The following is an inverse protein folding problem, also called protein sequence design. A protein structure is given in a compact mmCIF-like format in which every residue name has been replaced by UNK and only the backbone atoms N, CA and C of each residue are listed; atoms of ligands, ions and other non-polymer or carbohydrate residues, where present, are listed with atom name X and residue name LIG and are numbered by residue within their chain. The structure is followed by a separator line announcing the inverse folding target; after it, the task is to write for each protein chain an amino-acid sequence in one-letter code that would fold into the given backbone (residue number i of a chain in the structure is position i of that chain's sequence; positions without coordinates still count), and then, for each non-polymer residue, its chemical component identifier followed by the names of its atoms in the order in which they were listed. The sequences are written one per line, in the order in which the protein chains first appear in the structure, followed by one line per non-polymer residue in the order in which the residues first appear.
data_IF_823412069884
#
_entry.id   IF_823412069884
#
_cell.length_a   1.000
_cell.length_b   1.000
_cell.length_c   1.000
_cell.angle_alpha   90.00
_cell.angle_beta   90.00
_cell.angle_gamma   90.00
#
_symmetry.space_group_name_H-M   'P 1'
#
loop_
_entity.id
_entity.type
_entity.pdbx_description
1 polymer ?
#
# COMPACT_ATOMS: atom_id res chain seq x y z
N UNK A 1 -41.08 -25.86 -40.91
CA UNK A 1 -41.27 -26.42 -39.01
C UNK A 1 -39.84 -25.59 -38.68
N UNK A 2 -39.71 -24.60 -38.18
CA UNK A 2 -38.61 -23.78 -37.56
C UNK A 2 -38.71 -23.90 -35.99
N UNK A 3 -37.76 -24.74 -35.25
CA UNK A 3 -37.37 -25.17 -34.16
C UNK A 3 -36.76 -23.53 -33.66
N UNK A 4 -37.22 -23.15 -32.75
CA UNK A 4 -36.58 -22.36 -31.86
C UNK A 4 -35.81 -22.73 -30.69
N UNK A 5 -34.37 -22.69 -30.54
CA UNK A 5 -34.05 -23.16 -29.43
C UNK A 5 -34.01 -22.03 -28.93
N UNK A 6 -34.04 -22.06 -27.45
CA UNK A 6 -34.30 -21.05 -26.01
C UNK A 6 -33.16 -21.61 -25.69
N UNK A 7 -32.38 -20.49 -25.27
CA UNK A 7 -30.94 -20.89 -24.53
C UNK A 7 -31.81 -20.21 -22.97
N UNK A 8 -32.09 -21.70 -22.11
CA UNK A 8 -32.25 -20.99 -20.87
C UNK A 8 -30.73 -20.37 -20.04
N UNK A 9 -30.69 -19.40 -20.06
CA UNK A 9 -29.75 -18.91 -18.87
C UNK A 9 -29.49 -18.96 -17.55
N UNK A 10 -28.63 -19.94 -17.10
CA UNK A 10 -28.90 -20.94 -15.53
C UNK A 10 -28.13 -19.28 -14.96
N UNK A 11 -29.06 -18.67 -14.18
CA UNK A 11 -28.46 -17.65 -13.50
C UNK A 11 -27.88 -18.68 -11.84
N UNK A 12 -26.96 -18.68 -11.94
CA UNK A 12 -26.38 -19.61 -10.60
C UNK A 12 -26.07 -18.50 -9.40
N UNK A 13 -27.08 -17.95 -8.71
CA UNK A 13 -26.86 -17.24 -7.58
C UNK A 13 -26.13 -18.10 -6.64
N UNK A 14 -24.45 -17.75 -6.45
CA UNK A 14 -23.84 -18.39 -5.52
C UNK A 14 -24.16 -17.62 -4.13
N UNK A 15 -25.41 -17.79 -3.45
CA UNK A 15 -25.44 -17.59 -1.84
C UNK A 15 -24.59 -17.73 -0.98
N UNK A 16 -23.41 -17.16 -1.35
CA UNK A 16 -22.31 -16.84 0.01
C UNK A 16 -22.98 -16.75 1.23
N UNK A 17 -24.13 -17.37 2.02
CA UNK A 17 -24.00 -17.10 3.17
C UNK A 17 -22.35 -17.54 3.98
N UNK A 18 -21.62 -15.98 3.83
CA UNK A 18 -20.70 -15.75 4.81
C UNK A 18 -21.04 -15.74 6.29
N UNK A 19 -20.56 -16.73 7.10
CA UNK A 19 -20.75 -16.54 8.35
C UNK A 19 -20.37 -15.35 9.20
N UNK A 20 -21.10 -14.22 8.89
CA UNK A 20 -21.07 -13.26 9.78
C UNK A 20 -21.12 -13.72 11.19
N UNK A 21 -19.93 -13.93 11.10
CA UNK A 21 -19.57 -13.80 13.02
C UNK A 21 -20.11 -12.42 13.65
N UNK A 22 -21.00 -13.16 14.60
CA UNK A 22 -21.31 -11.82 15.75
C UNK A 22 -20.34 -11.41 16.48
N UNK A 23 -19.05 -12.26 16.45
CA UNK A 23 -18.09 -11.62 17.41
C UNK A 23 -17.00 -10.33 16.75
N UNK A 24 -17.53 -9.53 15.89
CA UNK A 24 -16.84 -8.68 14.97
C UNK A 24 -16.26 -7.53 16.44
N UNK A 25 -14.74 -7.61 16.98
CA UNK A 25 -14.80 -7.10 18.42
C UNK A 25 -14.59 -6.06 17.82
N UNK A 26 -15.49 -4.98 19.08
CA UNK A 26 -15.91 -3.66 18.83
C UNK A 26 -14.61 -2.70 18.95
N UNK A 27 -13.82 -2.09 18.22
CA UNK A 27 -12.93 -1.02 18.27
C UNK A 27 -12.82 -0.06 19.44
N UNK A 28 -11.99 -0.07 19.96
CA UNK A 28 -11.66 0.98 20.77
C UNK A 28 -11.48 2.43 20.24
N UNK A 29 -12.05 3.61 20.54
CA UNK A 29 -12.10 5.05 19.87
C UNK A 29 -11.23 5.39 20.82
N UNK A 30 -10.29 6.28 20.15
CA UNK A 30 -9.93 7.67 20.50
C UNK A 30 -10.73 8.51 21.00
N UNK A 31 -10.03 9.32 22.57
CA UNK A 31 -10.74 10.33 23.45
C UNK A 31 -10.54 11.60 22.94
N UNK A 32 -10.36 12.12 21.51
CA UNK A 32 -9.24 13.38 21.08
C UNK A 32 -8.67 14.27 21.78
N UNK A 33 -8.54 13.44 23.31
CA UNK A 33 -7.28 13.94 23.60
C UNK A 33 -6.02 13.39 23.04
N UNK A 34 -5.23 14.32 21.98
CA UNK A 34 -3.79 14.01 21.42
C UNK A 34 -2.85 14.29 22.33
N UNK A 35 -1.74 13.37 22.47
CA UNK A 35 -0.37 13.54 23.20
C UNK A 35 0.17 12.75 22.33
N UNK A 36 1.35 13.30 22.26
CA UNK A 36 3.04 12.99 21.37
C UNK A 36 3.63 12.50 22.57
N UNK A 37 4.41 11.51 21.78
CA UNK A 37 5.13 10.58 22.95
C UNK A 37 6.93 10.25 21.92
N UNK A 38 7.78 10.85 22.17
CA UNK A 38 8.74 9.67 21.71
C UNK A 38 9.09 8.48 22.38
N UNK A 39 9.55 7.51 21.44
CA UNK A 39 9.73 6.39 21.43
C UNK A 39 10.79 5.41 21.50
N UNK A 40 11.84 5.29 22.54
CA UNK A 40 13.00 4.58 22.19
C UNK A 40 13.26 4.17 20.82
N UNK A 41 14.03 3.67 19.68
CA UNK A 41 13.93 2.36 19.17
C UNK A 41 15.37 2.33 18.55
N UNK A 42 15.89 1.33 18.53
CA UNK A 42 16.99 0.67 17.76
C UNK A 42 16.96 1.00 16.21
N UNK A 43 18.06 0.68 15.63
CA UNK A 43 18.14 0.84 14.66
C UNK A 43 17.44 -0.34 13.51
N UNK A 44 16.52 0.50 12.38
CA UNK A 44 15.60 -0.51 11.25
C UNK A 44 15.54 -0.21 10.06
N UNK A 45 15.37 -1.08 9.39
CA UNK A 45 15.59 -1.36 8.16
C UNK A 45 14.22 -1.66 7.62
N UNK A 46 12.93 -2.73 8.54
CA UNK A 46 11.80 -3.01 7.85
C UNK A 46 10.69 -2.01 9.35
N UNK A 47 9.88 -1.36 8.42
CA UNK A 47 8.78 -1.34 9.11
C UNK A 47 7.16 -1.86 8.61
N UNK A 48 6.76 -2.36 9.65
CA UNK A 48 4.99 -2.88 9.57
C UNK A 48 4.14 -2.00 10.42
N UNK A 49 3.57 -2.04 9.41
CA UNK A 49 2.54 -1.00 10.15
C UNK A 49 0.64 -1.35 10.14
N UNK A 50 0.41 -0.99 11.25
CA UNK A 50 -1.20 -1.03 11.70
C UNK A 50 -1.91 -2.17 12.04
N UNK A 51 -1.27 -3.01 11.93
CA UNK A 51 -2.40 -4.22 11.99
C UNK A 51 -3.32 -3.87 13.29
N UNK A 52 -4.37 -4.08 13.15
CA UNK A 52 -5.82 -3.74 13.54
C UNK A 52 -5.89 -2.57 14.31
N UNK A 53 -5.39 -1.49 13.91
CA UNK A 53 -5.37 0.34 13.70
C UNK A 53 -6.46 0.61 12.52
N UNK A 54 -7.63 0.94 13.00
CA UNK A 54 -8.49 0.86 11.69
C UNK A 54 -8.93 2.45 12.25
N UNK A 55 -9.57 3.20 10.88
CA UNK A 55 -10.28 4.76 10.96
C UNK A 55 -11.59 4.59 11.97
N UNK A 56 -11.51 5.16 13.02
CA UNK A 56 -12.61 5.82 13.85
C UNK A 56 -13.98 5.52 13.33
N UNK A 57 -14.64 4.95 14.21
CA UNK A 57 -16.38 4.81 14.14
C UNK A 57 -17.08 5.81 13.35
N UNK A 58 -17.39 5.76 12.20
CA UNK A 58 -18.21 7.45 11.38
C UNK A 58 -17.11 7.81 10.85
N UNK A 59 -15.79 7.27 10.38
CA UNK A 59 -14.87 8.03 9.77
C UNK A 59 -14.88 7.17 8.55
N UNK A 60 -15.24 7.61 6.87
CA UNK A 60 -14.36 7.09 6.07
C UNK A 60 -13.34 6.49 5.80
N UNK A 61 -13.07 5.46 5.98
CA UNK A 61 -11.48 5.16 5.61
C UNK A 61 -10.96 5.17 4.64
N UNK A 62 -12.01 5.84 3.34
CA UNK A 62 -11.62 6.18 1.97
C UNK A 62 -11.61 7.62 1.97
N UNK A 63 -11.89 8.84 2.98
CA UNK A 63 -11.53 9.80 3.10
C UNK A 63 -10.22 10.18 4.00
N UNK A 64 -8.95 10.34 2.34
CA UNK A 64 -7.79 10.65 3.12
C UNK A 64 -7.56 11.78 4.17
N UNK A 65 -8.39 12.50 4.63
CA UNK A 65 -8.60 13.43 5.49
C UNK A 65 -8.60 12.68 7.69
N UNK A 66 -8.80 11.53 7.39
CA UNK A 66 -9.17 10.89 8.30
C UNK A 66 -8.90 9.51 8.70
N UNK A 67 -7.82 9.47 7.75
CA UNK A 67 -6.39 8.32 7.72
C UNK A 67 -5.31 8.61 8.77
N UNK A 68 -5.00 7.29 9.62
CA UNK A 68 -3.07 7.28 10.02
C UNK A 68 -2.55 7.78 9.10
N UNK A 69 -1.35 8.41 9.54
CA UNK A 69 -0.45 9.04 8.59
C UNK A 69 1.12 8.47 8.87
N UNK A 70 1.74 7.86 8.60
CA UNK A 70 3.10 7.25 8.71
C UNK A 70 3.85 8.25 7.74
N UNK A 71 4.95 9.41 8.70
CA UNK A 71 6.13 10.04 7.40
C UNK A 71 7.04 9.61 7.88
N UNK A 72 7.81 9.22 6.78
CA UNK A 72 8.94 8.06 6.89
C UNK A 72 10.24 9.94 6.35
N UNK A 73 11.63 9.43 6.94
CA UNK A 73 12.99 10.34 6.40
C UNK A 73 13.46 9.24 6.52
N UNK A 74 14.43 9.10 5.71
CA UNK A 74 15.88 8.81 5.52
C UNK A 74 16.79 9.76 6.15
N UNK A 75 17.79 8.62 6.89
CA UNK A 75 18.88 9.86 7.96
C UNK A 75 19.84 9.34 8.48
N UNK A 76 21.10 9.86 8.09
CA UNK A 76 22.64 9.13 8.71
C UNK A 76 22.66 9.16 10.11
N UNK A 77 21.27 9.60 10.55
CA UNK A 77 21.72 9.67 12.62
C UNK A 77 21.22 8.19 12.95
N UNK A 78 20.59 8.30 14.10
CA UNK A 78 20.30 7.25 14.69
C UNK A 78 18.85 7.21 14.19
N UNK A 79 17.85 6.03 14.36
CA UNK A 79 16.71 6.02 14.21
C UNK A 79 15.83 6.63 15.11
N UNK A 80 14.55 6.87 14.66
CA UNK A 80 13.78 7.76 15.77
C UNK A 80 12.07 7.42 15.74
N UNK A 81 11.59 7.66 16.09
CA UNK A 81 10.05 7.32 16.25
C UNK A 81 9.16 8.16 17.82
N UNK A 82 8.14 8.95 16.86
CA UNK A 82 7.76 10.13 17.31
C UNK A 82 5.87 9.92 16.92
N UNK A 83 4.83 9.36 17.94
CA UNK A 83 4.11 9.14 17.84
C UNK A 83 3.20 9.86 18.27
N UNK A 84 2.08 10.80 17.34
CA UNK A 84 0.83 11.53 18.38
C UNK A 84 -0.32 10.84 18.51
N UNK A 85 -1.23 10.70 18.98
CA UNK A 85 -2.38 10.08 18.99
C UNK A 85 -3.14 10.27 20.10
N UNK A 86 -4.82 9.96 20.45
CA UNK A 86 -5.73 9.89 21.31
C UNK A 86 -5.16 8.97 22.43
N UNK A 87 -4.71 9.41 23.73
CA UNK A 87 -4.19 9.47 24.95
C UNK A 87 -4.73 8.00 25.30
N UNK A 88 -5.64 7.75 25.33
CA UNK A 88 -6.34 6.47 25.85
C UNK A 88 -5.80 5.15 24.97
N UNK A 89 -5.42 5.49 23.93
CA UNK A 89 -5.02 4.26 22.85
C UNK A 89 -3.92 3.81 23.38
N UNK A 90 -2.66 4.66 23.86
CA UNK A 90 -1.59 4.67 23.65
C UNK A 90 -1.21 2.95 24.40
N UNK A 91 -1.62 2.74 25.62
CA UNK A 91 -1.31 1.58 26.22
C UNK A 91 -2.00 0.41 25.43
N UNK A 92 -2.76 0.89 24.73
CA UNK A 92 -3.30 -0.61 24.13
C UNK A 92 -2.09 -0.37 22.38
N UNK A 93 -1.68 0.19 22.35
CA UNK A 93 0.17 0.09 20.82
C UNK A 93 0.59 -0.99 21.75
N UNK A 94 0.83 -1.92 21.06
CA UNK A 94 2.18 -3.02 20.81
C UNK A 94 3.39 -2.38 19.67
N UNK A 95 4.35 -1.82 20.08
CA UNK A 95 5.83 -1.32 19.32
C UNK A 95 7.09 -2.25 19.75
N UNK A 96 6.95 -3.55 18.68
CA UNK A 96 8.40 -4.24 18.90
C UNK A 96 9.07 -4.30 17.85
N UNK A 97 10.85 -3.33 18.26
CA UNK A 97 11.93 -3.33 17.77
C UNK A 97 12.48 -3.96 17.97
N UNK A 98 12.94 -5.16 16.76
CA UNK A 98 13.60 -6.35 17.14
C UNK A 98 14.45 -6.47 15.60
N UNK A 99 15.29 -7.17 15.70
CA UNK A 99 16.04 -7.49 14.58
C UNK A 99 16.00 -6.42 12.99
N UNK A 100 16.41 -5.36 13.82
CA UNK A 100 15.83 -4.59 12.37
C UNK A 100 14.71 -4.11 12.26
N UNK A 101 13.80 -4.45 12.68
CA UNK A 101 12.09 -4.74 12.22
C UNK A 101 11.40 -3.82 13.48
N UNK A 102 10.96 -2.96 12.78
CA UNK A 102 10.10 -1.89 13.54
C UNK A 102 8.37 -2.32 13.21
N UNK A 103 7.83 -2.76 14.16
CA UNK A 103 6.15 -3.19 14.20
C UNK A 103 5.42 -2.65 15.11
N UNK A 104 4.40 -1.75 14.41
CA UNK A 104 3.42 -1.00 15.66
C UNK A 104 1.96 -1.33 15.00
N UNK A 105 1.67 -1.95 15.85
CA UNK A 105 0.10 -2.46 16.11
C UNK A 105 -0.33 -2.28 17.35
N UNK A 106 -2.10 -2.67 17.20
CA UNK A 106 -2.34 -2.92 18.27
C UNK A 106 -2.20 -4.37 19.11
N UNK A 107 -2.34 -4.00 20.49
CA UNK A 107 -2.23 -5.02 20.78
C UNK A 107 -3.19 -6.46 21.00
N UNK A 108 -3.01 -7.47 21.04
CA UNK A 108 -2.93 -8.70 20.83
C UNK A 108 -4.73 -9.09 21.16
N UNK A 109 -5.81 -9.13 20.35
CA UNK A 109 -7.08 -9.13 20.99
C UNK A 109 -7.76 -7.82 20.71
N UNK A 110 -7.13 -7.06 20.95
CA UNK A 110 -7.79 -4.99 20.68
C UNK A 110 -7.64 -4.85 19.48
N UNK A 111 -8.33 -3.78 19.17
CA UNK A 111 -8.43 -2.87 17.77
C UNK A 111 -8.99 -2.04 18.13
N UNK A 112 -8.21 -0.53 17.31
CA UNK A 112 -7.90 0.39 18.02
C UNK A 112 -8.73 1.41 16.93
N UNK A 113 -9.22 2.54 16.92
CA UNK A 113 -9.83 3.40 16.12
C UNK A 113 -9.35 4.71 16.50
N UNK A 114 -8.08 5.19 16.47
CA UNK A 114 -7.95 6.73 16.45
C UNK A 114 -8.73 7.47 15.93
N UNK A 115 -8.90 8.97 16.74
CA UNK A 115 -9.28 9.94 15.85
C UNK A 115 -8.24 10.70 14.84
N UNK A 116 -6.83 10.54 15.73
CA UNK A 116 -5.61 11.42 15.28
C UNK A 116 -4.75 10.36 15.21
N UNK A 117 -3.99 9.85 14.31
CA UNK A 117 -2.64 8.96 14.39
C UNK A 117 -1.85 9.42 13.08
N UNK A 118 -0.55 9.81 13.86
CA UNK A 118 0.13 10.68 13.09
C UNK A 118 1.44 10.07 13.89
N UNK A 119 2.56 9.04 12.73
CA UNK A 119 3.85 8.29 13.12
C UNK A 119 4.81 9.34 12.33
N UNK A 120 5.54 10.00 12.89
CA UNK A 120 7.03 10.41 12.68
C UNK A 120 8.14 9.70 12.63
N UNK A 121 8.60 9.04 11.80
CA UNK A 121 9.89 8.02 11.92
C UNK A 121 11.14 8.57 10.94
N UNK A 122 12.19 8.34 10.82
CA UNK A 122 13.14 7.81 10.79
C UNK A 122 14.26 6.45 11.01
N UNK A 123 15.28 6.19 9.43
CA UNK A 123 15.96 4.89 9.50
C UNK A 123 16.96 5.28 8.41
N UNK A 124 18.12 4.69 8.81
CA UNK A 124 19.45 4.94 7.82
C UNK A 124 19.38 4.25 6.71
N UNK A 125 18.11 3.44 6.45
CA UNK A 125 18.06 2.64 5.42
C UNK A 125 16.28 1.92 5.70
N UNK A 126 15.82 1.44 4.64
CA UNK A 126 14.58 0.49 4.38
C UNK A 126 14.57 -0.21 3.22
N UNK A 127 14.32 -1.44 3.59
CA UNK A 127 14.08 -2.76 2.93
C UNK A 127 12.40 -3.07 3.10
N UNK A 128 11.95 -2.84 3.66
CA UNK A 128 10.55 -3.35 3.32
C UNK A 128 9.84 -2.29 4.34
N UNK A 129 8.43 -1.97 3.89
CA UNK A 129 7.44 -1.16 4.12
C UNK A 129 6.11 -1.84 4.16
N UNK A 130 5.62 -2.97 5.16
CA UNK A 130 4.56 -3.36 5.27
C UNK A 130 3.14 -2.18 5.85
N UNK A 131 1.82 -2.08 4.94
CA UNK A 131 1.06 -1.38 5.63
C UNK A 131 -0.64 -2.52 5.75
N UNK A 132 -0.79 -2.76 6.72
CA UNK A 132 -1.86 -3.67 6.95
C UNK A 132 -3.23 -3.26 7.88
N UNK A 133 -2.69 -1.76 8.13
CA UNK A 133 -3.67 -1.32 9.04
C UNK A 133 -4.37 0.00 7.81
N UNK A 134 -5.30 0.96 8.45
CA UNK A 134 -5.86 2.01 7.52
C UNK A 134 -4.94 3.54 8.06
N UNK A 135 -3.74 3.64 6.78
CA UNK A 135 -2.30 4.17 7.50
C UNK A 135 -1.68 4.70 6.26
N UNK A 136 -1.86 5.95 5.80
CA UNK A 136 -0.85 6.63 4.89
C UNK A 136 0.70 6.13 4.96
N UNK A 137 1.80 6.19 4.05
CA UNK A 137 3.06 6.42 4.35
C UNK A 137 3.48 7.38 3.45
N UNK A 138 3.97 8.03 4.13
CA UNK A 138 4.57 9.11 3.42
C UNK A 138 5.85 9.46 3.22
N UNK A 139 6.67 9.76 1.84
CA UNK A 139 8.19 10.07 2.24
C UNK A 139 8.48 11.66 0.98
N UNK A 140 8.16 12.64 1.87
CA UNK A 140 8.41 13.36 1.10
C UNK A 140 9.58 13.70 0.85
N UNK A 141 10.59 13.69 1.41
CA UNK A 141 12.16 14.14 1.32
C UNK A 141 13.06 12.85 0.63
N UNK A 142 14.06 13.22 -0.31
CA UNK A 142 14.92 12.20 -0.86
C UNK A 142 15.39 10.98 -0.17
N UNK A 143 15.09 9.32 -1.17
CA UNK A 143 15.07 8.20 -0.53
C UNK A 143 16.52 7.60 -1.47
N UNK A 144 17.52 7.24 -0.88
CA UNK A 144 18.58 6.30 -1.79
C UNK A 144 18.24 5.29 -1.38
N UNK A 145 17.40 4.34 -1.93
CA UNK A 145 17.82 3.08 -1.73
C UNK A 145 18.11 1.83 -2.40
N UNK A 146 18.64 0.77 -1.84
CA UNK A 146 18.98 -0.33 -3.03
C UNK A 146 18.18 -1.28 -3.39
N UNK A 147 17.32 -2.35 -2.21
CA UNK A 147 16.51 -3.09 -2.50
C UNK A 147 15.48 -2.70 -1.40
N UNK A 148 14.54 -2.46 -1.93
CA UNK A 148 12.63 -1.94 -1.09
C UNK A 148 12.13 -2.99 -1.82
N UNK A 149 10.99 -3.22 -0.90
CA UNK A 149 9.67 -3.87 -1.13
C UNK A 149 8.64 -2.69 -0.09
N UNK A 150 7.30 -2.68 -0.98
CA UNK A 150 6.81 -1.77 -0.19
C UNK A 150 5.15 -2.92 -0.43
N UNK A 151 4.24 -2.83 0.82
CA UNK A 151 3.22 -3.92 0.93
C UNK A 151 1.89 -3.12 1.11
N UNK A 152 0.89 -2.88 -0.14
CA UNK A 152 -0.38 -2.74 1.02
C UNK A 152 -1.30 -3.76 1.01
N UNK A 153 -1.57 -4.43 2.21
CA UNK A 153 -2.33 -5.26 2.10
C UNK A 153 -3.73 -4.87 3.35
N UNK A 154 -4.01 -3.82 3.85
CA UNK A 154 -4.76 -2.82 4.53
C UNK A 154 -5.73 -1.69 3.46
N UNK A 155 -5.50 -0.68 4.26
CA UNK A 155 -6.57 0.56 3.44
C UNK A 155 -5.18 1.38 3.48
N UNK A 156 -4.24 2.44 2.34
CA UNK A 156 -3.85 3.56 2.44
C UNK A 156 -2.91 3.39 1.13
N UNK A 157 -2.29 4.79 1.19
CA UNK A 157 -1.53 5.42 0.21
C UNK A 157 0.05 5.20 0.38
N UNK A 158 0.76 5.01 -0.40
CA UNK A 158 2.37 5.27 -0.29
C UNK A 158 2.84 6.51 -1.31
N UNK A 159 3.05 7.40 -0.63
CA UNK A 159 3.88 8.42 -1.69
C UNK A 159 5.23 8.65 -1.47
N UNK A 160 6.27 8.56 -2.32
CA UNK A 160 7.51 8.36 -2.36
C UNK A 160 7.76 9.86 -3.20
N UNK A 161 8.34 10.55 -2.82
CA UNK A 161 8.57 11.83 -3.35
C UNK A 161 9.71 12.02 -4.30
N UNK A 162 10.72 11.78 -3.73
CA UNK A 162 12.01 11.63 -4.58
C UNK A 162 12.73 10.23 -4.14
N UNK A 163 12.40 9.51 -5.38
CA UNK A 163 13.03 8.04 -5.03
C UNK A 163 14.02 7.48 -5.76
N UNK A 164 15.29 7.45 -5.38
CA UNK A 164 16.34 6.54 -6.04
C UNK A 164 16.57 5.54 -5.41
N UNK A 165 16.56 4.13 -6.71
CA UNK A 165 16.68 2.48 -6.04
C UNK A 165 16.75 1.86 -7.20
N UNK A 166 17.73 0.65 -6.68
CA UNK A 166 18.61 -0.30 -7.71
C UNK A 166 17.30 -1.30 -7.72
N UNK A 167 16.74 -1.39 -6.92
CA UNK A 167 15.65 -2.84 -6.92
C UNK A 167 14.54 -2.50 -6.26
N UNK A 168 13.16 -2.46 -6.96
CA UNK A 168 12.40 -1.65 -5.91
C UNK A 168 10.87 -2.72 -6.04
N UNK A 169 10.20 -3.24 -5.68
CA UNK A 169 8.57 -3.89 -5.48
C UNK A 169 7.68 -3.71 -4.87
N UNK A 170 6.92 -3.80 -5.77
CA UNK A 170 4.89 -2.52 -4.91
C UNK A 170 4.33 -3.97 -5.29
N UNK A 171 3.75 -4.50 -3.82
CA UNK A 171 2.56 -5.16 -4.00
C UNK A 171 1.20 -4.79 -3.69
N UNK A 172 0.22 -4.48 -4.50
CA UNK A 172 -0.88 -4.03 -3.76
C UNK A 172 -2.40 -5.11 -3.49
N UNK A 173 -2.36 -5.62 -2.37
CA UNK A 173 -3.45 -6.59 -2.34
C UNK A 173 -4.49 -6.35 -1.65
N UNK A 174 -4.47 -5.07 -0.95
CA UNK A 174 -5.46 -4.59 -0.09
C UNK A 174 -6.43 -3.08 -1.03
N UNK A 175 -6.83 -2.31 -0.56
CA UNK A 175 -7.20 -0.90 -1.01
C UNK A 175 -6.20 0.01 -0.96
N UNK A 176 -5.69 1.19 -1.86
CA UNK A 176 -4.54 1.91 -2.33
C UNK A 176 -3.97 2.51 -3.39
N UNK A 177 -3.12 3.44 -3.22
CA UNK A 177 -2.16 3.81 -4.34
C UNK A 177 -1.26 3.88 -3.91
N UNK A 178 -0.61 4.16 -5.01
CA UNK A 178 1.28 4.55 -5.29
C UNK A 178 1.29 5.17 -5.93
N UNK A 179 2.01 6.44 -5.35
CA UNK A 179 3.01 7.68 -6.11
C UNK A 179 4.44 7.64 -5.68
N UNK A 180 4.79 7.50 -7.17
CA UNK A 180 6.24 7.52 -7.51
C UNK A 180 6.45 8.39 -8.38
N UNK A 181 7.99 9.55 -7.58
CA UNK A 181 8.86 10.14 -8.39
C UNK A 181 10.23 9.66 -8.11
N UNK A 182 11.18 9.72 -9.09
CA UNK A 182 12.33 9.91 -9.42
C UNK A 182 12.57 8.86 -10.29
N UNK A 183 13.62 7.80 -9.62
CA UNK A 183 14.24 6.97 -10.38
C UNK A 183 15.06 5.37 -10.21
N UNK A 184 14.51 4.54 -11.06
CA UNK A 184 14.51 2.93 -10.49
C UNK A 184 15.20 2.08 -11.35
N UNK A 185 16.47 1.43 -11.25
CA UNK A 185 16.78 0.55 -12.65
C UNK A 185 15.89 -0.88 -12.38
N UNK A 186 15.00 -1.46 -11.49
CA UNK A 186 14.41 -2.36 -11.63
C UNK A 186 13.58 -2.30 -10.89
N UNK A 187 12.60 -2.26 -11.23
CA UNK A 187 11.09 -2.82 -10.42
C UNK A 187 9.89 -3.60 -10.80
N UNK A 188 9.27 -4.12 -9.52
CA UNK A 188 7.72 -5.14 -9.92
C UNK A 188 6.77 -4.70 -9.15
N UNK A 189 5.75 -4.18 -10.13
CA UNK A 189 4.41 -3.99 -9.58
C UNK A 189 3.13 -4.82 -9.64
N UNK A 190 2.54 -5.21 -8.63
CA UNK A 190 1.68 -5.84 -8.89
C UNK A 190 0.17 -5.98 -7.85
N UNK A 191 -0.64 -5.78 -8.60
CA UNK A 191 -1.89 -5.24 -7.99
C UNK A 191 -2.68 -6.20 -7.91
N UNK A 192 -3.46 -7.03 -7.10
CA UNK A 192 -4.27 -7.72 -7.14
C UNK A 192 -5.57 -7.60 -6.17
N UNK A 193 -5.18 -6.25 -5.57
CA UNK A 193 -6.75 -5.78 -4.76
C UNK A 193 -7.24 -4.98 -5.61
N UNK A 194 -7.47 -3.53 -5.00
CA UNK A 194 -8.13 -2.49 -5.73
C UNK A 194 -6.98 -0.85 -5.19
N UNK A 195 -6.76 -0.58 -6.43
CA UNK A 195 -5.76 0.68 -6.42
C UNK A 195 -5.23 0.53 -7.95
N UNK A 196 -4.13 1.87 -7.76
CA UNK A 196 -3.81 2.10 -8.82
C UNK A 196 -2.11 2.75 -8.47
N UNK A 197 -0.91 2.03 -9.27
CA UNK A 197 0.22 2.83 -8.99
C UNK A 197 0.31 4.13 -10.32
N UNK A 198 1.22 5.01 -9.52
CA UNK A 198 1.36 6.45 -10.46
C UNK A 198 2.79 6.57 -10.47
N UNK A 199 3.51 6.28 -11.50
CA UNK A 199 4.70 6.68 -11.52
C UNK A 199 5.08 6.96 -13.00
N UNK A 200 4.32 8.01 -14.17
CA UNK A 200 4.88 8.64 -15.28
C UNK A 200 6.26 9.34 -14.74
N UNK A 201 5.93 10.06 -13.96
CA UNK A 201 7.81 10.44 -13.15
C UNK A 201 8.52 9.71 -12.29
N UNK A 202 8.85 8.11 -12.92
CA UNK A 202 9.34 7.47 -12.15
C UNK A 202 9.87 6.67 -13.11
N UNK A 203 10.90 6.90 -14.13
CA UNK A 203 11.46 6.07 -15.48
C UNK A 203 12.01 5.04 -14.80
N UNK A 204 11.85 3.31 -15.21
CA UNK A 204 12.32 2.22 -15.08
C UNK A 204 13.63 1.82 -15.98
N UNK A 205 14.87 1.46 -15.58
CA UNK A 205 15.32 0.37 -16.95
C UNK A 205 15.05 -1.01 -17.01
N UNK A 206 13.82 -1.68 -16.03
CA UNK A 206 13.42 -2.89 -16.61
C UNK A 206 12.23 -2.90 -15.45
N UNK A 207 11.50 -3.26 -15.43
CA UNK A 207 9.78 -2.92 -14.90
C UNK A 207 9.27 -4.18 -15.53
N UNK A 208 8.52 -4.78 -14.78
CA UNK A 208 7.28 -5.96 -14.72
C UNK A 208 6.54 -5.22 -14.05
N UNK A 209 5.23 -5.40 -14.63
CA UNK A 209 3.70 -5.18 -14.53
C UNK A 209 2.68 -6.22 -14.45
N UNK A 210 2.12 -6.30 -13.17
CA UNK A 210 0.97 -7.17 -13.30
C UNK A 210 -0.20 -6.62 -12.39
N UNK A 211 -1.39 -6.73 -13.15
CA UNK A 211 -2.86 -6.76 -12.53
C UNK A 211 -3.75 -7.64 -12.80
N UNK A 212 -4.16 -8.05 -11.69
CA UNK A 212 -4.69 -9.20 -11.76
C UNK A 212 -6.48 -8.79 -10.85
N UNK A 213 -6.13 -7.42 -10.19
CA UNK A 213 -6.88 -6.93 -9.34
C UNK A 213 -8.24 -5.91 -9.99
N UNK A 214 -8.45 -4.91 -9.36
CA UNK A 214 -9.66 -3.52 -9.86
C UNK A 214 -8.41 -2.65 -9.58
N UNK A 215 -8.43 -1.94 -11.05
CA UNK A 215 -7.03 -0.36 -11.25
C UNK A 215 -6.35 -0.70 -11.80
N UNK A 216 -5.30 0.02 -12.14
CA UNK A 216 -4.07 0.40 -12.80
C UNK A 216 -3.04 0.71 -13.11
N UNK A 217 -2.22 1.00 -13.65
CA UNK A 217 -0.28 1.22 -13.47
C UNK A 217 -0.40 2.51 -14.80
N UNK A 218 0.20 3.61 -14.31
CA UNK A 218 0.81 4.48 -14.73
C UNK A 218 2.38 4.40 -14.87
N UNK A 219 3.01 4.55 -15.95
CA UNK A 219 4.75 3.83 -15.53
C UNK A 219 5.29 4.55 -16.30
N UNK A 220 6.66 4.28 -16.40
CA UNK A 220 7.65 4.72 -17.55
C UNK A 220 8.79 3.89 -17.70
N UNK A 221 8.78 2.82 -18.89
CA UNK A 221 9.74 2.24 -18.97
C UNK A 221 10.57 2.77 -20.10
N UNK A 222 11.70 2.48 -19.62
CA UNK A 222 12.96 3.04 -20.31
C UNK A 222 13.69 1.92 -21.73
N UNK A 223 14.06 0.89 -20.94
CA UNK A 223 14.90 -0.59 -21.50
C UNK A 223 13.57 -1.44 -22.12
N UNK A 224 12.97 -2.29 -21.07
CA UNK A 224 12.61 -3.16 -21.14
C UNK A 224 11.40 -3.13 -20.08
N UNK A 225 9.92 -3.50 -21.03
CA UNK A 225 8.25 -3.62 -20.04
C UNK A 225 8.07 -5.16 -20.37
N UNK A 226 7.67 -5.77 -19.10
CA UNK A 226 7.37 -7.11 -19.17
C UNK A 226 5.77 -6.05 -18.88
N UNK A 227 4.83 -6.84 -19.09
CA UNK A 227 3.26 -6.25 -18.87
C UNK A 227 1.95 -7.28 -19.05
N UNK A 228 1.55 -7.54 -18.04
CA UNK A 228 0.20 -8.40 -17.67
C UNK A 228 -0.86 -7.85 -17.07
N UNK A 229 -2.18 -8.16 -17.61
CA UNK A 229 -3.02 -8.07 -16.51
C UNK A 229 -4.16 -8.83 -17.45
N UNK A 230 -4.98 -9.34 -16.11
CA UNK A 230 -5.86 -10.73 -16.18
C UNK A 230 -7.51 -10.27 -15.46
N UNK A 231 -7.12 -9.03 -14.75
CA UNK A 231 -8.72 -8.35 -14.22
C UNK A 231 -9.31 -7.30 -14.80
N UNK A 232 -9.79 -6.67 -13.67
CA UNK A 232 -10.59 -5.43 -14.40
C UNK A 232 -9.67 -4.29 -14.38
N UNK A 233 -8.43 -3.84 -15.42
CA UNK A 233 -7.41 -2.92 -15.12
C UNK A 233 -6.61 -2.73 -16.79
N UNK A 234 -5.72 -1.50 -16.26
CA UNK A 234 -5.12 -1.30 -17.60
C UNK A 234 -3.88 -0.87 -17.07
N UNK A 235 -2.98 -1.14 -18.01
CA UNK A 235 -1.58 -0.52 -17.94
C UNK A 235 -1.29 0.57 -19.24
N UNK A 236 -1.53 1.93 -18.69
CA UNK A 236 -0.78 2.66 -19.32
C UNK A 236 1.11 3.11 -19.27
N UNK A 237 1.62 3.23 -20.66
CA UNK A 237 3.15 2.91 -19.93
C UNK A 237 3.78 4.16 -21.26
N UNK A 238 4.43 5.04 -20.59
CA UNK A 238 5.11 5.89 -21.42
C UNK A 238 6.66 5.24 -21.54
N UNK A 239 7.85 6.11 -21.93
CA UNK A 239 9.02 5.25 -22.60
C UNK A 239 8.72 4.98 -23.68
N UNK A 240 9.85 4.44 -24.32
CA UNK A 240 10.54 3.44 -25.88
C UNK A 240 11.16 2.45 -25.43
N UNK A 241 10.75 1.93 -24.82
CA UNK A 241 11.18 0.46 -24.31
C UNK A 241 12.25 -0.35 -25.43
N UNK A 242 13.21 -1.22 -25.75
CA UNK A 242 13.92 -1.40 -26.39
C UNK A 242 13.11 -3.09 -26.81
N UNK A 243 12.41 -3.77 -25.68
CA UNK A 243 11.93 -4.92 -25.20
C UNK A 243 10.89 -5.03 -24.88
N UNK A 244 9.54 -5.27 -25.35
CA UNK A 244 8.33 -5.33 -24.57
C UNK A 244 7.49 -6.46 -24.77
N UNK A 245 7.34 -7.10 -23.98
CA UNK A 245 5.85 -8.01 -23.76
C UNK A 245 5.40 -7.61 -22.80
N UNK A 246 3.62 -8.29 -24.10
CA UNK A 246 2.42 -7.42 -23.24
C UNK A 246 1.15 -8.49 -23.43
N UNK A 247 0.57 -9.39 -22.31
CA UNK A 247 -0.29 -9.92 -21.97
C UNK A 247 -1.45 -9.11 -21.68
N UNK A 248 -3.03 -9.70 -21.78
CA UNK A 248 -4.16 -8.95 -21.97
C UNK A 248 -5.25 -10.28 -22.02
N UNK A 249 -5.42 -10.10 -20.94
CA UNK A 249 -7.09 -10.98 -20.80
C UNK A 249 -7.90 -10.48 -19.20
N UNK A 250 -9.21 -10.77 -19.97
CA UNK A 250 -9.83 -9.71 -19.15
C UNK A 250 -10.52 -8.82 -19.59
N UNK A 251 -10.78 -7.40 -18.44
CA UNK A 251 -11.46 -5.97 -19.11
C UNK A 251 -10.10 -5.31 -18.96
N UNK A 252 -9.62 -5.41 -19.72
CA UNK A 252 -8.53 -4.23 -19.73
C UNK A 252 -7.29 -4.15 -20.86
N UNK A 253 -6.83 -3.38 -20.95
CA UNK A 253 -5.89 -2.50 -22.29
C UNK A 253 -4.28 -2.68 -21.66
N UNK A 254 -3.34 -2.82 -22.34
CA UNK A 254 -2.08 -2.76 -21.87
C UNK A 254 -1.70 -2.01 -23.18
N UNK A 255 -1.30 0.12 -23.14
CA UNK A 255 -1.56 0.59 -24.31
C UNK A 255 -0.53 1.92 -23.91
N UNK A 256 0.69 2.31 -24.97
CA UNK A 256 1.48 3.42 -24.84
C UNK A 256 0.33 4.66 -24.48
N UNK A 257 1.04 5.71 -23.64
CA UNK A 257 0.42 6.75 -23.49
C UNK A 257 1.25 7.61 -24.63
N UNK A 258 0.39 9.03 -24.90
CA UNK A 258 0.67 9.86 -25.92
C UNK A 258 1.56 10.62 -25.54
#
# INVERSE_FOLDING_TARGET
MKTRIIYLCLLVIFSTTGCISKNARKGINGNKNIVTRTIQVDDFEEIHLGSNIESAKGINPFNKKNRAICNYTQTDGASSLEISMDENLFDLLDIENKDHKLIIKAKSGKKICPTHLVLNTSSKNLKEAGISGSIDFIADQPLQLTNTSFYISGVGDVKLADLSCDTFKVAISGVGNIYLNGNIKKDKYSVSGVGHVYAFDCPVEDLECEVSGVGGMEVNATQKLDASTSGVGSVKYKGNPEHTQKSASGVGKIKQAD
#
